data_IF_950979712886
#
_entry.id   IF_950979712886
#
_cell.length_a   1.000
_cell.length_b   1.000
_cell.length_c   1.000
_cell.angle_alpha   90.00
_cell.angle_beta   90.00
_cell.angle_gamma   90.00
#
_symmetry.space_group_name_H-M   'P 1'
#
loop_
_entity.id
_entity.type
_entity.pdbx_description
1 polymer ?
#
# COMPACT_ATOMS: atom_id res chain seq x y z
N UNK A 1 12.02 0.96 -3.42
CA UNK A 1 10.85 1.05 -2.69
C UNK A 1 9.83 0.76 -3.27
N UNK A 2 8.90 -0.34 -2.68
CA UNK A 2 7.85 -1.04 -3.54
C UNK A 2 6.47 -0.48 -2.35
N UNK A 3 5.28 -0.46 -3.25
CA UNK A 3 4.03 -0.85 -2.25
C UNK A 3 3.29 -2.25 -2.38
N UNK A 4 2.81 -2.32 -1.01
CA UNK A 4 2.50 -3.26 -0.69
C UNK A 4 0.95 -3.89 -0.97
N UNK A 5 0.75 -4.91 -1.21
CA UNK A 5 -0.86 -5.02 -1.57
C UNK A 5 -1.80 -4.69 -0.65
N UNK A 6 -1.54 -4.43 0.77
CA UNK A 6 -3.04 -4.23 1.76
C UNK A 6 -2.84 -3.10 1.24
N UNK A 7 -1.82 -1.69 1.02
CA UNK A 7 -1.96 -0.17 0.92
C UNK A 7 -2.36 0.01 -0.28
N UNK A 8 -2.41 -0.97 -1.24
CA UNK A 8 -2.80 -0.66 -2.42
C UNK A 8 -4.55 -1.13 -2.53
N UNK A 9 -4.98 -2.24 -2.08
CA UNK A 9 -6.17 -2.38 -1.48
C UNK A 9 -7.19 -1.68 -0.75
N UNK A 10 -6.59 -0.86 0.52
CA UNK A 10 -6.91 0.18 1.40
C UNK A 10 -7.18 1.45 -0.12
N UNK A 11 -6.28 1.83 -0.54
CA UNK A 11 -6.49 2.97 -1.64
C UNK A 11 -7.69 2.53 -2.50
N UNK A 12 -8.15 1.44 -2.15
CA UNK A 12 -9.48 0.79 -3.14
C UNK A 12 -10.59 0.45 -2.80
N UNK A 13 -10.62 0.90 -1.33
CA UNK A 13 -11.50 0.31 -0.28
C UNK A 13 -12.75 0.50 -0.95
N UNK A 14 -13.25 1.75 -1.70
CA UNK A 14 -14.43 2.29 -2.40
C UNK A 14 -14.93 1.49 -3.69
N UNK A 15 -14.08 0.91 -4.01
CA UNK A 15 -14.44 -0.31 -4.94
C UNK A 15 -14.94 -1.91 -4.25
N UNK A 16 -14.96 -1.38 -3.44
CA UNK A 16 -15.11 -2.69 -2.25
C UNK A 16 -14.00 -3.84 -2.37
N UNK A 17 -12.76 -3.41 -2.61
CA UNK A 17 -11.97 -4.21 -2.86
C UNK A 17 -11.60 -4.90 -2.00
N UNK A 18 -11.55 -6.49 -1.88
CA UNK A 18 -10.96 -7.60 -1.18
C UNK A 18 -9.82 -7.96 -1.82
N UNK A 19 -8.72 -8.72 -0.54
CA UNK A 19 -7.62 -8.84 -0.98
C UNK A 19 -7.88 -10.62 -0.71
N UNK A 20 -7.07 -11.37 -1.79
CA UNK A 20 -7.06 -12.86 -1.96
C UNK A 20 -5.70 -13.71 -2.16
N UNK A 21 -5.41 -14.57 -1.46
CA UNK A 21 -4.38 -15.39 -1.66
C UNK A 21 -3.64 -15.03 -0.18
N UNK A 22 -2.02 -15.38 -0.14
CA UNK A 22 -1.13 -15.04 0.52
C UNK A 22 -0.39 -13.48 -0.01
N UNK A 23 -0.35 -12.47 0.99
CA UNK A 23 -0.47 -11.51 1.46
C UNK A 23 1.40 -11.39 1.58
N UNK A 24 1.99 -11.50 0.06
CA UNK A 24 3.22 -11.53 0.13
C UNK A 24 4.17 -10.47 -1.31
N UNK A 25 5.16 -9.56 -1.10
CA UNK A 25 5.84 -9.35 -2.36
C UNK A 25 5.72 -7.24 -2.02
N UNK A 26 6.37 -6.68 -3.17
CA UNK A 26 5.87 -5.56 -3.23
C UNK A 26 5.86 -5.27 -4.22
N UNK A 27 4.91 -4.34 -5.32
CA UNK A 27 4.96 -3.34 -5.99
C UNK A 27 5.54 -2.55 -6.92
N UNK A 28 6.31 -2.60 -7.97
CA UNK A 28 6.88 -1.58 -8.39
C UNK A 28 5.93 -0.79 -9.48
N UNK A 29 4.94 -1.06 -10.13
CA UNK A 29 3.72 -0.77 -11.06
C UNK A 29 2.54 -1.61 -11.31
N UNK A 30 2.01 -0.71 -12.09
CA UNK A 30 0.46 -1.58 -12.43
C UNK A 30 0.42 -1.60 -14.16
N UNK A 31 -0.27 -2.66 -14.70
CA UNK A 31 -0.31 -2.77 -16.12
C UNK A 31 -2.02 -3.57 -16.46
N UNK A 32 -2.06 -3.42 -17.30
CA UNK A 32 -3.32 -3.91 -18.29
C UNK A 32 -2.80 -4.78 -18.56
N UNK A 33 -3.27 -6.29 -18.51
CA UNK A 33 -3.54 -7.95 -19.14
C UNK A 33 -4.46 -7.92 -19.95
N UNK A 34 -4.05 -7.15 -21.17
CA UNK A 34 -5.42 -7.86 -22.25
C UNK A 34 -5.28 -9.04 -23.33
N UNK A 35 -4.36 -9.53 -23.31
CA UNK A 35 -3.66 -11.05 -23.63
C UNK A 35 -3.26 -12.34 -22.92
N UNK A 36 -3.27 -13.06 -22.53
CA UNK A 36 -2.28 -13.83 -22.02
C UNK A 36 -0.98 -14.15 -21.92
N UNK A 37 -0.54 -14.27 -20.79
CA UNK A 37 1.52 -14.28 -21.64
C UNK A 37 1.93 -14.55 -20.24
N UNK A 38 3.03 -15.41 -20.38
CA UNK A 38 4.07 -16.64 -20.11
C UNK A 38 4.83 -15.35 -18.82
N UNK A 39 5.27 -14.66 -19.78
CA UNK A 39 6.80 -13.75 -18.85
C UNK A 39 6.40 -12.77 -18.59
N UNK A 40 5.62 -12.76 -16.99
CA UNK A 40 5.01 -11.38 -16.32
C UNK A 40 5.63 -11.35 -15.15
N UNK A 41 5.90 -10.23 -15.16
CA UNK A 41 7.27 -10.14 -13.78
C UNK A 41 6.25 -9.65 -12.65
N UNK A 42 6.90 -10.27 -11.52
CA UNK A 42 6.25 -10.24 -10.19
C UNK A 42 6.09 -9.12 -9.40
N UNK A 43 7.29 -8.13 -9.87
CA UNK A 43 6.87 -6.96 -9.32
C UNK A 43 5.66 -6.10 -9.91
N UNK A 44 5.18 -6.39 -10.81
CA UNK A 44 3.91 -5.34 -11.19
C UNK A 44 2.66 -6.37 -11.19
N UNK A 45 1.57 -5.38 -10.84
CA UNK A 45 0.56 -5.66 -10.53
C UNK A 45 -0.43 -5.40 -11.66
N UNK A 46 -1.15 -6.89 -12.12
CA UNK A 46 -1.60 -7.25 -13.48
C UNK A 46 -3.13 -6.49 -12.89
N UNK A 47 -3.59 -5.63 -14.34
CA UNK A 47 -5.27 -5.32 -13.76
C UNK A 47 -5.67 -6.24 -15.03
N UNK A 48 -6.47 -7.40 -15.11
CA UNK A 48 -7.59 -8.30 -16.18
C UNK A 48 -8.69 -8.32 -15.33
N UNK A 49 -9.62 -9.10 -16.66
CA UNK A 49 -10.46 -9.82 -16.31
C UNK A 49 -10.79 -11.11 -16.01
N UNK A 50 -11.80 -11.79 -15.67
CA UNK A 50 -11.88 -13.15 -14.96
C UNK A 50 -11.40 -14.07 -15.30
N UNK A 51 -12.46 -13.93 -16.96
CA UNK A 51 -11.88 -14.81 -18.25
C UNK A 51 -10.53 -14.71 -18.96
N UNK A 52 -9.76 -13.99 -18.16
CA UNK A 52 -8.56 -13.68 -19.06
C UNK A 52 -7.62 -14.98 -17.88
N UNK A 53 -7.82 -14.55 -16.36
CA UNK A 53 -7.22 -15.80 -15.66
C UNK A 53 -7.10 -16.63 -15.97
N UNK A 54 -8.27 -17.21 -16.09
CA UNK A 54 -8.66 -18.62 -16.00
C UNK A 54 -8.21 -19.33 -17.32
N UNK A 55 -7.70 -18.25 -18.13
CA UNK A 55 -6.57 -18.79 -19.06
C UNK A 55 -5.51 -19.11 -19.33
N UNK A 56 -4.91 -18.55 -17.87
CA UNK A 56 -3.31 -18.57 -17.42
C UNK A 56 -3.13 -20.01 -16.85
N UNK A 57 -1.25 -20.02 -17.46
CA UNK A 57 -1.04 -21.23 -16.70
C UNK A 57 -1.16 -21.33 -15.08
N UNK A 58 -1.38 -22.50 -14.20
CA UNK A 58 -1.05 -22.28 -13.16
C UNK A 58 0.18 -21.69 -12.81
N UNK A 59 1.67 -22.08 -12.88
CA UNK A 59 2.34 -21.43 -12.71
C UNK A 59 2.74 -20.02 -12.85
N UNK A 60 2.18 -19.18 -13.60
CA UNK A 60 1.98 -17.56 -13.92
C UNK A 60 0.95 -17.39 -12.95
N UNK A 61 -0.19 -17.80 -12.59
CA UNK A 61 -1.16 -17.50 -11.13
C UNK A 61 -0.29 -17.21 -9.90
N UNK A 62 0.76 -18.76 -9.87
CA UNK A 62 1.21 -18.84 -8.29
C UNK A 62 2.16 -17.75 -8.27
N UNK A 63 2.75 -17.01 -9.42
CA UNK A 63 4.36 -16.12 -9.34
C UNK A 63 3.62 -14.75 -9.56
N UNK A 64 2.14 -14.24 -9.75
CA UNK A 64 2.07 -12.80 -10.07
C UNK A 64 0.95 -12.72 -9.01
N UNK A 65 0.12 -11.32 -9.31
CA UNK A 65 -0.29 -11.15 -8.50
C UNK A 65 -1.88 -9.89 -9.76
N UNK A 66 -2.96 -10.12 -9.15
CA UNK A 66 -4.10 -9.37 -10.03
C UNK A 66 -5.06 -8.74 -9.49
N UNK A 67 -5.47 -7.67 -10.24
CA UNK A 67 -6.65 -7.29 -9.98
C UNK A 67 -7.64 -7.15 -11.00
N UNK A 68 -8.31 -8.18 -10.23
CA UNK A 68 -10.33 -8.21 -11.54
C UNK A 68 -11.19 -7.81 -10.55
N UNK A 69 -12.21 -7.75 -11.76
CA UNK A 69 -13.72 -7.36 -10.90
C UNK A 69 -14.59 -9.18 -10.45
N UNK A 70 -14.74 -9.34 -9.70
CA UNK A 70 -15.79 -10.27 -9.33
C UNK A 70 -17.09 -10.14 -10.36
N UNK A 71 -17.61 -11.52 -10.80
CA UNK A 71 -18.30 -11.60 -11.83
C UNK A 71 -19.58 -12.59 -10.62
N UNK A 72 -20.85 -12.45 -11.40
CA UNK A 72 -21.91 -13.47 -10.67
C UNK A 72 -21.29 -14.85 -11.24
N UNK A 73 -21.67 -15.08 -12.49
CA UNK A 73 -21.08 -16.59 -12.90
C UNK A 73 -19.87 -17.05 -12.68
N UNK A 74 -18.64 -16.46 -11.90
CA UNK A 74 -17.39 -16.85 -11.45
C UNK A 74 -17.26 -16.71 -9.95
N UNK A 75 -18.28 -17.64 -9.35
CA UNK A 75 -17.89 -18.05 -7.77
C UNK A 75 -16.72 -19.06 -7.74
N UNK A 76 -16.28 -19.45 -9.06
CA UNK A 76 -14.78 -19.76 -8.50
C UNK A 76 -13.37 -18.97 -9.07
N UNK A 77 -13.04 -18.71 -7.89
CA UNK A 77 -11.41 -18.04 -8.19
C UNK A 77 -10.80 -19.20 -8.17
N UNK A 78 -9.79 -19.51 -9.44
CA UNK A 78 -8.96 -20.41 -9.30
C UNK A 78 -8.06 -20.37 -7.79
N UNK A 79 -7.51 -21.14 -6.89
CA UNK A 79 -7.52 -21.55 -5.57
C UNK A 79 -6.35 -20.94 -5.39
N UNK A 80 -5.45 -21.03 -6.84
CA UNK A 80 -4.00 -19.92 -6.22
C UNK A 80 -3.81 -18.22 -6.62
N UNK A 81 -4.57 -18.12 -6.94
CA UNK A 81 -4.75 -16.31 -7.47
C UNK A 81 -4.79 -15.74 -6.53
N UNK A 82 -3.61 -14.91 -6.18
CA UNK A 82 -2.99 -14.04 -5.32
C UNK A 82 -3.35 -12.43 -5.79
N UNK A 83 -4.34 -11.05 -5.28
CA UNK A 83 -4.43 -9.93 -5.92
C UNK A 83 -5.84 -9.52 -5.01
N UNK A 84 -6.34 -8.50 -5.59
CA UNK A 84 -7.55 -7.82 -5.59
C UNK A 84 -8.66 -8.10 -6.46
N UNK A 85 -9.51 -8.45 -5.99
CA UNK A 85 -11.03 -8.69 -6.16
C UNK A 85 -11.77 -7.24 -6.14
N UNK A 86 -12.43 -6.52 -6.90
CA UNK A 86 -13.12 -5.58 -7.15
C UNK A 86 -14.76 -6.10 -7.03
N UNK A 87 -15.42 -4.98 -6.96
CA UNK A 87 -16.88 -4.99 -6.66
C UNK A 87 -17.42 -5.12 -7.83
N UNK A 88 -18.75 -5.42 -8.39
CA UNK A 88 -19.29 -5.45 -9.72
C UNK A 88 -19.08 -3.72 -10.06
N UNK A 89 -19.92 -3.14 -9.10
CA UNK A 89 -19.79 -2.03 -9.54
C UNK A 89 -18.38 -1.14 -10.08
N UNK A 90 -16.98 -1.67 -9.64
CA UNK A 90 -15.92 -0.77 -10.22
C UNK A 90 -15.88 -0.27 -11.26
N UNK A 91 -15.51 0.60 -11.49
CA UNK A 91 -15.20 1.42 -12.79
C UNK A 91 -13.40 1.04 -13.19
N UNK A 92 -13.06 -0.04 -14.07
CA UNK A 92 -11.54 -0.29 -14.01
C UNK A 92 -10.90 1.17 -14.61
N UNK A 93 -11.41 1.53 -15.28
CA UNK A 93 -11.17 3.03 -15.60
C UNK A 93 -10.42 4.16 -14.46
N UNK A 94 -11.06 3.96 -13.99
CA UNK A 94 -11.47 5.14 -12.73
C UNK A 94 -10.34 4.06 -11.69
N UNK A 95 -10.60 3.03 -11.64
CA UNK A 95 -9.43 2.38 -10.47
C UNK A 95 -8.20 2.22 -10.91
N UNK A 96 -7.69 1.97 -12.65
CA UNK A 96 -6.41 2.04 -13.33
C UNK A 96 -5.79 3.24 -13.01
N UNK A 97 -6.50 4.55 -13.05
CA UNK A 97 -5.97 5.82 -13.32
C UNK A 97 -5.67 5.89 -12.01
N UNK A 98 -6.27 6.06 -10.35
CA UNK A 98 -6.24 5.94 -8.99
C UNK A 98 -4.74 5.09 -9.12
N UNK A 99 -4.51 4.25 -9.60
CA UNK A 99 -3.37 3.33 -9.63
C UNK A 99 -2.07 4.02 -10.18
N UNK A 100 -2.47 4.54 -11.27
CA UNK A 100 -1.22 4.98 -11.89
C UNK A 100 -0.57 6.52 -10.82
N UNK A 101 -1.72 7.08 -10.68
CA UNK A 101 -1.60 8.23 -9.48
C UNK A 101 -0.91 7.56 -8.09
N UNK A 102 -1.71 6.62 -7.64
CA UNK A 102 -0.78 6.49 -6.29
C UNK A 102 0.84 5.92 -6.39
N UNK A 103 0.83 5.16 -7.88
CA UNK A 103 2.51 4.63 -7.66
C UNK A 103 3.34 6.20 -8.16
N UNK A 104 2.78 6.79 -9.09
CA UNK A 104 3.35 8.22 -9.35
C UNK A 104 3.77 8.95 -8.45
N UNK A 105 3.12 9.09 -7.31
CA UNK A 105 2.61 9.92 -5.72
C UNK A 105 4.17 9.06 -5.35
N UNK A 106 4.33 7.87 -5.21
CA UNK A 106 4.78 6.99 -4.27
C UNK A 106 6.23 6.86 -5.00
N UNK A 107 6.84 6.85 -6.42
CA UNK A 107 7.77 7.32 -7.25
C UNK A 107 8.71 8.75 -6.85
N UNK A 108 7.10 9.58 -7.14
CA UNK A 108 7.95 10.76 -6.75
C UNK A 108 8.52 11.29 -5.25
N UNK A 109 8.01 10.72 -4.37
CA UNK A 109 8.38 10.48 -3.09
C UNK A 109 9.69 9.48 -3.00
N UNK A 110 9.81 8.79 -3.26
CA UNK A 110 10.98 7.60 -3.47
C UNK A 110 12.29 8.68 -3.72
N UNK A 111 11.97 9.14 -5.10
CA UNK A 111 12.67 10.32 -5.44
C UNK A 111 13.64 11.29 -4.53
N UNK A 112 12.32 11.99 -4.04
CA UNK A 112 12.42 13.18 -2.93
C UNK A 112 13.61 12.68 -1.80
N UNK A 113 12.75 11.35 -1.36
CA UNK A 113 13.88 11.18 -0.36
C UNK A 113 15.13 10.53 -0.70
N UNK A 114 15.76 10.17 -1.98
CA UNK A 114 16.89 9.75 -2.46
C UNK A 114 17.60 11.02 -2.66
N UNK A 115 17.58 12.30 -3.36
CA UNK A 115 17.79 13.57 -3.21
C UNK A 115 17.99 13.94 -1.91
N UNK A 116 17.20 13.99 -1.04
CA UNK A 116 17.45 14.51 0.52
C UNK A 116 18.81 13.91 0.82
N UNK A 117 19.09 12.25 0.83
CA UNK A 117 19.87 11.78 1.16
C UNK A 117 21.20 11.91 0.37
N UNK A 118 21.27 12.26 -0.71
CA UNK A 118 22.29 12.68 -1.10
C UNK A 118 23.01 14.18 -0.91
N UNK A 119 22.26 15.06 -0.91
CA UNK A 119 22.61 16.70 -0.60
C UNK A 119 23.04 16.42 1.18
N UNK A 120 23.23 15.61 2.02
CA UNK A 120 23.29 14.93 3.46
C UNK A 120 23.06 16.02 4.37
N UNK A 121 22.33 16.83 4.35
CA UNK A 121 21.61 17.83 4.79
C UNK A 121 20.45 17.26 6.11
N UNK A 122 20.62 17.03 6.97
CA UNK A 122 20.38 16.66 8.50
C UNK A 122 18.59 16.04 7.95
N UNK A 123 17.85 15.35 9.38
CA UNK A 123 16.96 15.01 8.94
C UNK A 123 15.31 16.28 8.66
N UNK A 124 15.95 16.86 8.53
CA UNK A 124 14.55 18.07 8.14
C UNK A 124 14.35 17.78 6.62
N UNK A 125 15.06 17.98 5.66
CA UNK A 125 14.40 17.69 4.27
C UNK A 125 13.81 16.59 3.98
N UNK A 126 14.14 15.60 4.83
CA UNK A 126 13.38 14.22 4.82
C UNK A 126 11.89 14.44 5.95
N UNK A 127 11.95 15.08 6.78
CA UNK A 127 10.35 15.32 7.03
C UNK A 127 9.70 16.18 6.33
N UNK A 128 10.40 17.11 5.46
CA UNK A 128 8.64 18.31 4.87
C UNK A 128 8.91 17.42 3.67
N UNK A 129 9.58 16.50 2.97
CA UNK A 129 9.40 15.53 2.03
C UNK A 129 8.00 14.60 2.81
N UNK A 130 8.20 13.97 3.39
CA UNK A 130 7.30 13.35 4.39
C UNK A 130 6.33 13.73 4.72
N UNK A 131 5.91 14.98 5.64
CA UNK A 131 4.92 15.77 5.81
C UNK A 131 3.96 16.56 4.58
N UNK A 132 4.32 16.31 3.22
CA UNK A 132 3.86 16.59 1.84
C UNK A 132 3.28 15.31 1.51
N UNK A 133 3.87 14.25 1.26
CA UNK A 133 3.35 13.02 1.07
C UNK A 133 2.25 12.35 1.66
N UNK A 134 2.45 12.78 3.02
CA UNK A 134 1.92 11.70 4.13
C UNK A 134 1.42 12.97 5.28
N UNK A 135 0.31 14.20 5.01
CA UNK A 135 -0.20 15.26 5.99
C UNK A 135 -0.90 14.70 6.82
N UNK A 136 -1.61 14.12 6.47
CA UNK A 136 -2.42 13.17 8.28
C UNK A 136 -1.57 11.99 8.95
N UNK A 137 -0.09 11.88 8.53
CA UNK A 137 0.51 10.78 9.54
C UNK A 137 1.33 11.55 10.34
N UNK A 138 1.56 10.57 11.77
CA UNK A 138 2.80 10.96 12.14
C UNK A 138 4.01 9.93 11.70
N UNK A 139 4.82 11.47 11.54
CA UNK A 139 6.09 10.20 11.13
C UNK A 139 7.40 10.58 11.98
N UNK A 140 7.84 9.46 12.39
CA UNK A 140 8.80 9.15 13.30
C UNK A 140 10.41 8.56 12.70
N UNK A 141 10.98 9.24 13.40
CA UNK A 141 12.80 8.63 12.60
C UNK A 141 13.20 8.29 14.39
N UNK A 142 13.75 7.12 14.25
CA UNK A 142 14.50 6.62 15.33
C UNK A 142 15.89 6.29 15.14
N UNK A 143 16.84 6.46 16.28
CA UNK A 143 18.21 5.50 15.79
C UNK A 143 17.96 4.19 15.89
N UNK A 144 19.01 3.38 16.21
CA UNK A 144 19.08 1.70 15.96
C UNK A 144 18.71 1.38 17.36
N UNK A 145 18.83 2.15 18.50
CA UNK A 145 18.23 1.54 19.69
C UNK A 145 17.15 1.93 20.24
N UNK A 146 16.04 2.50 18.82
CA UNK A 146 14.82 3.29 18.97
C UNK A 146 14.37 4.32 19.44
N UNK A 147 15.26 4.66 20.21
CA UNK A 147 15.25 6.35 20.56
C UNK A 147 15.00 7.08 19.33
N UNK A 148 13.61 7.83 19.77
CA UNK A 148 13.05 9.11 18.86
C UNK A 148 13.94 10.05 18.40
N UNK A 149 14.93 10.47 17.58
CA UNK A 149 15.41 11.30 17.29
C UNK A 149 14.20 12.56 16.56
N UNK A 150 13.70 12.79 15.69
CA UNK A 150 12.30 13.74 15.33
C UNK A 150 11.59 12.99 14.99
N UNK A 151 10.49 13.78 15.10
CA UNK A 151 9.31 13.65 14.58
C UNK A 151 7.99 14.90 14.01
N UNK A 152 7.22 14.71 13.34
CA UNK A 152 6.30 15.19 12.82
C UNK A 152 5.11 15.37 13.71
N UNK A 153 5.49 16.72 14.64
CA UNK A 153 4.30 16.75 15.58
C UNK A 153 2.79 17.49 15.56
N UNK A 154 2.43 17.37 13.75
CA UNK A 154 1.34 18.83 13.51
C UNK A 154 -0.15 17.88 13.43
N UNK A 155 -0.14 16.71 13.45
CA UNK A 155 -1.22 15.75 13.22
C UNK A 155 -1.17 15.11 14.62
N UNK A 156 -0.95 14.49 15.79
CA UNK A 156 -0.88 13.96 16.59
C UNK A 156 -1.51 14.25 18.23
N UNK A 157 -2.06 15.56 18.46
CA UNK A 157 -2.41 16.47 19.41
C UNK A 157 -3.49 15.60 20.14
N UNK A 158 -4.39 14.62 19.08
CA UNK A 158 -5.52 14.56 19.53
C UNK A 158 -5.76 12.76 19.81
N UNK A 159 -4.42 12.17 20.08
CA UNK A 159 -3.97 10.43 20.26
C UNK A 159 -3.58 10.39 21.01
N UNK A 160 -4.12 10.14 22.30
CA UNK A 160 -3.26 9.97 23.33
C UNK A 160 -2.26 8.62 23.14
N UNK A 161 -2.13 7.64 22.58
CA UNK A 161 -1.17 6.86 22.17
C UNK A 161 0.06 6.92 21.51
N UNK A 162 -0.33 8.38 20.68
CA UNK A 162 0.88 8.59 20.21
C UNK A 162 2.15 9.98 20.82
N UNK A 163 0.75 10.56 21.81
CA UNK A 163 1.36 11.48 22.95
C UNK A 163 2.24 10.88 23.88
N UNK A 164 2.11 9.65 24.08
CA UNK A 164 2.71 8.88 25.32
C UNK A 164 3.95 8.28 24.76
N UNK A 165 3.86 8.24 23.08
CA UNK A 165 5.01 7.44 22.31
C UNK A 165 6.25 8.60 22.19
N UNK A 166 5.59 10.10 21.83
CA UNK A 166 6.23 11.00 21.82
C UNK A 166 7.09 11.28 23.18
N UNK A 167 6.61 11.43 24.38
CA UNK A 167 6.82 11.90 26.00
C UNK A 167 7.69 11.02 26.12
N UNK A 168 7.73 9.56 25.99
CA UNK A 168 8.84 8.68 26.36
C UNK A 168 9.93 8.61 25.57
N UNK A 169 10.23 9.29 24.35
CA UNK A 169 10.86 9.51 23.26
C UNK A 169 11.64 8.05 23.22
N UNK A 170 11.04 7.10 23.08
CA UNK A 170 11.82 5.46 22.40
C UNK A 170 10.65 5.05 22.01
N UNK A 171 10.58 3.49 21.31
CA UNK A 171 9.73 2.88 20.87
C UNK A 171 10.27 1.40 21.15
N UNK A 172 9.35 0.53 21.94
CA UNK A 172 9.17 -0.28 22.45
C UNK A 172 9.20 -1.46 20.98
N UNK A 173 10.44 -2.09 21.03
CA UNK A 173 10.62 -3.14 19.81
C UNK A 173 9.97 -4.27 20.92
N UNK A 174 9.39 -4.82 20.24
CA UNK A 174 8.63 -6.22 20.12
C UNK A 174 6.63 -6.04 20.50
N UNK A 175 6.69 -5.01 20.86
CA UNK A 175 5.09 -4.39 20.89
C UNK A 175 4.45 -4.14 19.54
N UNK A 176 5.10 -5.32 18.47
CA UNK A 176 3.79 -5.21 17.33
C UNK A 176 2.35 -5.08 17.85
N UNK A 177 2.09 -4.20 18.27
CA UNK A 177 0.54 -3.78 18.45
C UNK A 177 -0.10 -2.75 17.12
N UNK A 178 0.43 -3.69 16.08
CA UNK A 178 -0.59 -3.54 14.83
C UNK A 178 -2.41 -4.22 15.05
N UNK A 179 -2.33 -5.04 16.33
CA UNK A 179 -3.42 -5.72 16.10
C UNK A 179 -5.06 -4.96 17.38
N UNK A 180 -3.60 -3.51 17.50
CA UNK A 180 -4.81 -2.37 18.39
C UNK A 180 -4.70 -1.39 18.56
N UNK A 181 -5.09 -0.83 17.56
CA UNK A 181 -5.25 0.42 17.26
C UNK A 181 -6.60 0.81 17.64
N UNK A 182 -6.72 1.43 18.96
CA UNK A 182 -8.60 1.53 19.33
C UNK A 182 -9.11 2.39 17.35
N UNK A 183 -10.63 1.98 17.08
CA UNK A 183 -11.36 2.66 16.04
C UNK A 183 -11.13 4.28 16.29
N UNK A 184 -10.72 5.25 15.54
CA UNK A 184 -10.27 6.42 15.10
C UNK A 184 -11.96 6.95 15.96
N UNK A 185 -12.12 7.84 16.95
CA UNK A 185 -13.64 7.91 17.61
C UNK A 185 -14.36 8.64 16.53
N UNK A 186 -13.74 9.45 15.43
CA UNK A 186 -13.99 10.85 14.78
C UNK A 186 -15.01 9.96 13.57
N UNK A 187 -15.40 9.05 13.13
CA UNK A 187 -16.17 8.28 11.95
C UNK A 187 -17.62 7.88 12.21
N UNK A 188 -18.02 8.78 13.38
CA UNK A 188 -19.35 8.91 14.01
C UNK A 188 -20.31 10.17 14.02
N UNK A 189 -20.50 10.92 13.27
CA UNK A 189 -21.66 11.88 12.45
C UNK A 189 -21.88 12.04 11.33
#
# INVERSE_FOLDING_TARGET
>A
MTLSLQLIAETLAQYEAQTVGTLGGGFNGVQILSSPSDDLRSDILYICTAKLLSKLKKTVLDRNSFIFKATPSQAECPGSVRGIILGENADINEVVNRLITLFSQFHAFEFSVKQAALERCGYEPFFEVAKKAFPHCLIVITDSAYNIVCSTRSTVENNAYFRELLSRGYYEAGRSGLGNIPPNPASGE
#
